data_IF_736438938247
#
_entry.id   IF_736438938247
#
_cell.length_a   1.000
_cell.length_b   1.000
_cell.length_c   1.000
_cell.angle_alpha   90.00
_cell.angle_beta   90.00
_cell.angle_gamma   90.00
#
_symmetry.space_group_name_H-M   'P 1'
#
loop_
_entity.id
_entity.type
_entity.pdbx_description
1 polymer ?
#
# COMPACT_ATOMS: atom_id res chain seq x y z
N UNK A 1 34.32 -6.28 7.51
CA UNK A 1 33.42 -5.10 7.55
C UNK A 1 32.34 -5.79 7.22
N UNK A 2 30.74 -5.84 7.51
CA UNK A 2 29.95 -6.26 6.98
C UNK A 2 28.63 -6.22 7.45
N UNK A 3 27.84 -4.57 6.61
CA UNK A 3 26.99 -4.27 7.64
C UNK A 3 26.55 -3.49 5.93
N UNK A 4 25.70 -3.43 4.95
CA UNK A 4 24.71 -2.55 4.34
C UNK A 4 23.17 -3.10 4.08
N UNK A 5 23.03 -4.63 4.05
CA UNK A 5 21.87 -4.86 3.73
C UNK A 5 20.21 -4.43 4.33
N UNK A 6 20.41 -4.23 5.71
CA UNK A 6 19.04 -3.73 7.04
C UNK A 6 18.93 -2.55 6.88
N UNK A 7 20.40 -1.65 5.62
CA UNK A 7 19.46 -0.24 5.95
C UNK A 7 18.49 -0.16 4.60
N UNK A 8 18.46 -0.88 3.34
CA UNK A 8 18.30 -1.10 2.37
C UNK A 8 16.72 -1.83 2.39
N UNK A 9 16.81 -2.80 3.28
CA UNK A 9 15.67 -3.46 3.79
C UNK A 9 14.18 -2.77 4.06
N UNK A 10 14.83 -1.73 5.39
CA UNK A 10 14.13 -1.04 5.92
C UNK A 10 13.37 0.68 5.22
N UNK A 11 14.12 0.71 4.08
CA UNK A 11 13.87 1.53 3.07
C UNK A 11 13.14 1.10 1.97
N UNK A 12 13.31 -0.01 1.93
CA UNK A 12 12.46 -0.81 0.74
C UNK A 12 10.83 -0.67 1.26
N UNK A 13 10.70 -1.21 2.44
CA UNK A 13 9.86 -2.03 3.19
C UNK A 13 8.88 -0.23 3.71
N UNK A 14 9.44 0.58 3.62
CA UNK A 14 8.72 2.46 4.53
C UNK A 14 8.14 2.55 2.67
N UNK A 15 8.83 2.33 1.97
CA UNK A 15 8.46 3.01 0.42
C UNK A 15 6.98 2.06 0.39
N UNK A 16 7.28 0.65 0.41
CA UNK A 16 6.09 -0.50 -0.05
C UNK A 16 5.02 0.05 1.06
N UNK A 17 5.02 0.58 2.20
CA UNK A 17 4.28 0.49 3.46
C UNK A 17 3.31 2.41 3.01
N UNK A 18 4.44 3.20 2.36
CA UNK A 18 3.55 4.36 1.82
C UNK A 18 2.66 3.72 0.99
N UNK A 19 3.28 3.04 -0.13
CA UNK A 19 2.14 2.91 -1.21
C UNK A 19 0.92 2.10 -0.53
N UNK A 20 1.09 0.99 0.19
CA UNK A 20 -0.46 0.41 0.54
C UNK A 20 -0.81 1.52 1.26
N UNK A 21 -0.29 2.63 2.48
CA UNK A 21 -1.05 3.14 2.94
C UNK A 21 -2.36 4.33 2.20
N UNK A 22 -1.40 5.07 1.04
CA UNK A 22 -2.18 5.77 -0.02
C UNK A 22 -3.89 4.51 -0.36
N UNK A 23 -3.40 4.09 -1.07
CA UNK A 23 -4.49 2.72 -1.35
C UNK A 23 -5.52 2.47 -0.68
N UNK A 24 -5.25 2.47 0.59
CA UNK A 24 -5.69 2.19 1.71
C UNK A 24 -7.12 3.03 2.30
N UNK A 25 -6.24 5.06 1.84
CA UNK A 25 -7.14 6.20 1.51
C UNK A 25 -8.10 6.14 0.39
N UNK A 26 -7.09 5.99 -1.43
CA UNK A 26 -8.13 6.03 -2.24
C UNK A 26 -9.32 5.52 -2.20
N UNK A 27 -9.04 4.00 -1.66
CA UNK A 27 -10.31 2.64 -2.35
C UNK A 27 -11.39 3.21 -2.27
N UNK A 28 -11.87 3.49 -0.17
CA UNK A 28 -12.51 3.95 0.32
C UNK A 28 -12.93 5.39 -0.31
N UNK A 29 -12.20 6.34 -0.76
CA UNK A 29 -12.54 7.76 -1.27
C UNK A 29 -13.24 8.24 -2.47
N UNK A 30 -13.19 7.13 -3.23
CA UNK A 30 -13.61 6.68 -4.75
C UNK A 30 -14.70 6.19 -4.57
N UNK A 31 -15.25 5.25 -3.54
CA UNK A 31 -16.75 5.06 -3.09
C UNK A 31 -17.89 6.25 -2.34
N UNK A 32 -17.03 7.32 -2.06
CA UNK A 32 -17.59 8.37 -1.37
C UNK A 32 -17.93 9.75 -2.11
N UNK A 33 -16.66 9.82 -3.11
CA UNK A 33 -16.17 11.15 -3.63
C UNK A 33 -16.15 11.33 -5.10
N UNK A 34 -17.38 10.08 -5.98
CA UNK A 34 -16.64 10.16 -7.41
C UNK A 34 -16.71 11.54 -8.15
N UNK A 35 -16.11 12.00 -8.79
CA UNK A 35 -15.77 13.53 -9.33
C UNK A 35 -15.47 14.78 -8.70
N UNK A 36 -15.19 14.34 -7.01
CA UNK A 36 -14.54 15.15 -5.87
C UNK A 36 -13.03 15.82 -6.29
N UNK A 37 -12.86 17.05 -6.40
CA UNK A 37 -11.93 18.05 -6.81
C UNK A 37 -10.55 17.59 -6.04
N UNK A 38 -10.88 16.93 -4.63
CA UNK A 38 -10.09 15.94 -4.11
C UNK A 38 -9.61 14.56 -4.51
N UNK A 39 -10.48 13.99 -5.22
CA UNK A 39 -9.75 12.85 -6.02
C UNK A 39 -8.75 12.96 -6.50
N UNK A 40 -8.77 14.10 -7.48
CA UNK A 40 -7.82 14.39 -8.80
C UNK A 40 -6.78 14.37 -7.97
N UNK A 41 -6.25 14.84 -7.06
CA UNK A 41 -4.99 15.30 -6.25
C UNK A 41 -4.54 13.97 -5.74
N UNK A 42 -5.66 13.03 -4.92
CA UNK A 42 -5.43 11.79 -4.45
C UNK A 42 -4.53 10.64 -5.34
N UNK A 43 -5.36 10.75 -6.24
CA UNK A 43 -5.10 9.94 -7.60
C UNK A 43 -3.27 10.49 -8.21
N UNK A 44 -3.39 11.89 -8.59
CA UNK A 44 -1.98 12.52 -8.50
C UNK A 44 -0.99 11.64 -7.66
N UNK A 45 -1.29 12.08 -6.42
CA UNK A 45 0.10 11.62 -5.85
C UNK A 45 0.10 10.41 -5.37
N UNK A 46 -0.95 9.27 -5.73
CA UNK A 46 -0.59 8.02 -6.08
C UNK A 46 0.25 8.20 -7.37
N UNK A 47 0.06 8.33 -8.47
CA UNK A 47 0.84 8.16 -9.65
C UNK A 47 2.02 8.52 -9.27
N UNK A 48 2.29 10.11 -8.43
CA UNK A 48 3.62 10.33 -8.38
C UNK A 48 4.24 9.30 -8.12
N UNK A 49 3.92 8.59 -6.70
CA UNK A 49 4.96 7.79 -5.66
C UNK A 49 4.83 6.69 -6.32
N UNK A 50 4.19 5.64 -6.92
CA UNK A 50 4.05 4.75 -7.66
C UNK A 50 5.03 4.65 -9.07
N UNK A 51 5.16 6.02 -9.69
CA UNK A 51 5.98 6.35 -10.53
C UNK A 51 8.07 6.01 -9.92
N UNK A 52 7.45 6.96 -8.74
CA UNK A 52 8.99 6.68 -7.94
C UNK A 52 9.54 5.54 -7.49
N UNK A 53 8.88 4.66 -7.73
CA UNK A 53 8.68 3.09 -7.23
C UNK A 53 8.45 1.85 -8.20
N UNK A 54 8.46 2.14 -9.22
CA UNK A 54 8.54 1.61 -10.26
C UNK A 54 9.42 0.15 -10.39
N UNK A 55 10.52 0.33 -10.83
CA UNK A 55 11.77 -0.79 -10.63
C UNK A 55 11.64 -1.84 -9.23
N UNK A 56 11.20 -0.91 -8.23
CA UNK A 56 10.96 -1.48 -6.83
C UNK A 56 9.66 -2.60 -7.00
N UNK A 57 8.57 -2.20 -7.33
CA UNK A 57 6.98 -2.86 -7.81
C UNK A 57 7.65 -3.66 -8.23
N UNK A 58 8.54 -3.63 -9.70
CA UNK A 58 8.77 -4.73 -10.48
C UNK A 58 9.33 -5.87 -9.99
N UNK A 59 10.34 -5.40 -9.48
CA UNK A 59 11.05 -6.56 -8.73
C UNK A 59 10.36 -7.42 -7.33
N UNK A 60 9.36 -6.70 -6.49
CA UNK A 60 9.19 -6.79 -5.19
C UNK A 60 7.34 -8.17 -5.24
N UNK A 61 6.64 -7.04 -6.07
CA UNK A 61 5.36 -7.81 -6.64
C UNK A 61 4.58 -7.07 -8.30
N UNK A 62 5.38 -7.39 -9.06
CA UNK A 62 5.26 -6.84 -10.21
C UNK A 62 2.93 -6.90 -10.49
N UNK A 63 2.48 -7.74 -10.03
CA UNK A 63 1.21 -8.09 -10.03
C UNK A 63 0.71 -6.84 -9.50
N UNK A 64 1.04 -6.12 -8.34
CA UNK A 64 0.97 -4.84 -7.80
C UNK A 64 0.96 -3.75 -8.65
N UNK A 65 1.96 -3.46 -9.16
CA UNK A 65 2.78 -2.53 -10.33
C UNK A 65 1.36 -2.52 -11.43
N UNK A 66 0.95 -3.95 -12.68
CA UNK A 66 0.14 -3.73 -13.11
C UNK A 66 -0.83 -3.22 -12.54
N UNK A 67 -1.28 -4.00 -11.14
CA UNK A 67 -2.91 -3.60 -11.05
C UNK A 67 -3.52 -1.70 -10.67
N UNK A 68 -2.34 -1.15 -10.18
CA UNK A 68 -1.80 0.51 -9.97
C UNK A 68 -1.89 0.73 -11.60
N UNK A 69 -1.37 0.30 -12.47
CA UNK A 69 -1.60 1.00 -13.45
C UNK A 69 -2.71 1.15 -14.27
N UNK A 70 -3.05 -0.16 -14.52
CA UNK A 70 -4.60 -0.36 -14.58
C UNK A 70 -5.79 0.60 -14.05
N UNK A 71 -5.74 0.59 -12.29
CA UNK A 71 -6.48 1.46 -11.92
C UNK A 71 -6.15 2.95 -11.97
N UNK A 72 -5.60 3.41 -12.34
CA UNK A 72 -4.76 4.70 -12.70
C UNK A 72 -5.35 5.37 -14.37
N UNK A 73 -5.20 4.00 -15.29
CA UNK A 73 -5.66 4.13 -16.70
C UNK A 73 -7.37 4.24 -16.46
N UNK A 74 -7.83 3.14 -15.89
CA UNK A 74 -9.27 3.18 -15.64
C UNK A 74 -9.89 4.75 -14.76
N UNK A 75 -9.45 5.41 -13.98
CA UNK A 75 -9.42 6.62 -13.05
C UNK A 75 -9.07 7.61 -14.14
N UNK A 76 -8.27 7.92 -14.85
CA UNK A 76 -8.50 8.37 -16.15
C UNK A 76 -9.58 8.62 -17.10
N UNK A 77 -10.04 7.05 -17.66
CA UNK A 77 -11.17 7.15 -18.39
C UNK A 77 -12.56 7.49 -17.41
N UNK A 78 -12.49 7.82 -15.88
CA UNK A 78 -13.33 8.10 -15.03
C UNK A 78 -14.48 6.96 -14.89
N UNK A 79 -13.48 5.48 -15.02
CA UNK A 79 -14.31 4.09 -14.72
C UNK A 79 -13.97 3.73 -13.14
N UNK A 80 -14.23 4.23 -12.33
CA UNK A 80 -14.25 4.47 -10.99
C UNK A 80 -13.97 3.64 -10.41
N UNK A 81 -15.57 2.60 -10.95
CA UNK A 81 -15.79 1.18 -9.81
C UNK A 81 -14.50 -0.27 -10.43
N UNK A 82 -13.95 -0.13 -11.56
CA UNK A 82 -12.69 -0.27 -12.46
C UNK A 82 -11.34 -0.10 -11.66
N UNK A 83 -11.50 1.49 -11.63
CA UNK A 83 -10.23 1.88 -10.86
C UNK A 83 -10.14 1.07 -9.57
N UNK A 84 -11.14 1.19 -8.56
CA UNK A 84 -11.19 0.91 -7.59
C UNK A 84 -11.02 -0.76 -6.91
N UNK A 85 -11.71 -1.75 -8.03
CA UNK A 85 -11.39 -2.99 -8.16
C UNK A 85 -9.91 -3.26 -8.22
N UNK A 86 -9.09 -2.56 -9.54
CA UNK A 86 -7.71 -2.74 -9.24
C UNK A 86 -6.96 -2.10 -8.09
N UNK A 87 -7.15 -0.90 -7.55
CA UNK A 87 -6.29 -0.55 -6.45
C UNK A 87 -6.71 -1.31 -4.91
N UNK A 88 -7.80 -2.04 -5.33
CA UNK A 88 -8.15 -3.23 -3.97
C UNK A 88 -7.20 -4.49 -4.14
N UNK A 89 -7.09 -4.50 -5.18
CA UNK A 89 -6.24 -5.91 -5.78
C UNK A 89 -4.48 -5.67 -5.28
N UNK A 90 -4.13 -4.28 -5.78
CA UNK A 90 -2.61 -3.85 -5.53
C UNK A 90 -2.84 -4.02 -3.67
N UNK A 91 -3.97 -3.07 -3.17
CA UNK A 91 -3.51 -2.84 -1.46
C UNK A 91 -3.71 -4.28 -1.47
N UNK A 92 -3.69 -5.15 -1.83
CA UNK A 92 -4.21 -6.64 -0.71
C UNK A 92 -2.92 -7.43 -1.22
N UNK A 93 -2.38 -7.19 -2.40
CA UNK A 93 -0.92 -7.99 -2.31
C UNK A 93 0.23 -7.43 -1.74
N UNK A 94 0.09 -5.88 -1.85
CA UNK A 94 1.32 -5.02 -0.78
C UNK A 94 1.01 -5.69 0.59
N UNK A 95 -0.09 -5.52 1.38
CA UNK A 95 -0.24 -6.01 2.56
C UNK A 95 -0.14 -7.67 3.12
N UNK A 96 -0.23 -8.31 1.70
CA UNK A 96 0.72 -9.50 2.01
C UNK A 96 2.23 -9.79 2.05
N UNK A 97 2.48 -9.05 1.07
CA UNK A 97 4.63 -8.73 1.01
C UNK A 97 4.74 -8.22 2.31
N UNK A 98 4.05 -7.31 2.70
CA UNK A 98 4.28 -6.61 3.51
C UNK A 98 4.28 -7.58 5.53
N UNK A 99 3.35 -7.91 5.06
CA UNK A 99 3.26 -9.09 6.22
C UNK A 99 4.35 -10.43 6.53
N UNK A 100 4.66 -10.70 5.01
CA UNK A 100 5.18 -11.93 4.79
C UNK A 100 6.64 -11.32 5.45
N UNK A 101 7.60 -10.40 5.46
CA UNK A 101 8.53 -10.11 5.50
C UNK A 101 8.43 -9.72 7.35
N UNK A 102 8.44 -10.56 8.12
CA UNK A 102 8.88 -10.24 9.58
C UNK A 102 9.68 -9.62 9.81
N UNK A 103 9.64 -8.44 10.43
CA UNK A 103 10.62 -7.79 11.08
C UNK A 103 9.76 -7.24 12.63
N UNK A 104 8.25 -8.08 12.67
CA UNK A 104 7.31 -8.10 13.64
C UNK A 104 7.97 -9.14 14.84
N UNK A 105 8.74 -10.14 14.28
CA UNK A 105 8.85 -11.08 15.83
C UNK A 105 10.36 -10.50 16.62
N UNK A 106 10.80 -9.48 16.43
CA UNK A 106 11.47 -8.54 17.78
C UNK A 106 10.91 -7.51 18.75
N UNK A 107 9.69 -7.54 18.41
CA UNK A 107 8.58 -6.55 19.44
C UNK A 107 7.62 -7.16 19.88
N UNK A 108 7.60 -8.49 19.57
CA UNK A 108 5.85 -9.23 19.98
C UNK A 108 6.72 -10.11 21.39
N UNK A 109 7.99 -10.52 21.25
CA UNK A 109 8.39 -10.84 22.74
C UNK A 109 8.27 -10.24 23.48
N UNK A 110 8.05 -8.72 23.97
CA UNK A 110 7.80 -7.97 25.04
C UNK A 110 6.57 -7.17 25.24
N UNK A 111 5.53 -7.72 24.36
CA UNK A 111 3.96 -7.40 24.71
C UNK A 111 3.69 -8.51 25.41
N UNK A 112 3.55 -8.20 26.32
CA UNK A 112 2.45 -8.72 27.69
C UNK A 112 0.91 -8.80 27.00
N UNK A 113 0.50 -9.76 26.56
CA UNK A 113 -0.90 -9.78 26.15
C UNK A 113 -1.57 -9.73 27.74
N UNK A 114 -2.14 -8.13 27.60
CA UNK A 114 -3.58 -7.77 28.57
C UNK A 114 -4.25 -8.28 28.13
N UNK A 115 -4.90 -9.70 29.38
CA UNK A 115 -6.16 -10.33 29.34
C UNK A 115 -7.23 -9.85 29.83
N UNK A 116 -7.90 -8.77 28.95
CA UNK A 116 -9.63 -8.08 29.20
C UNK A 116 -9.71 -9.02 30.42
N UNK A 117 -9.90 -8.68 31.43
CA UNK A 117 -10.76 -8.69 32.83
C UNK A 117 -12.43 -8.34 32.75
N UNK A 118 -13.32 -9.30 32.64
CA UNK A 118 -14.95 -8.99 32.87
C UNK A 118 -14.61 -8.12 33.76
N UNK A 119 -15.34 -6.98 33.81
CA UNK A 119 -15.18 -6.36 34.98
C UNK A 119 -16.96 -6.99 36.13
N UNK A 120 -16.72 -7.44 37.14
CA UNK A 120 -17.89 -7.82 37.44
C UNK A 120 -18.62 -6.42 38.73
#
# INVERSE_FOLDING_TARGET
MNAPARRSGATLRTSLSLLRDQLHVVVPALTVGEGHPQMAQLLARLRTTAAGMTDLLAAAEPAAQAAIGAGLEHAAAGEYNESRTEFLTAYRRLSILLHDHPDRRASAVGESTQRWRPVR
#
